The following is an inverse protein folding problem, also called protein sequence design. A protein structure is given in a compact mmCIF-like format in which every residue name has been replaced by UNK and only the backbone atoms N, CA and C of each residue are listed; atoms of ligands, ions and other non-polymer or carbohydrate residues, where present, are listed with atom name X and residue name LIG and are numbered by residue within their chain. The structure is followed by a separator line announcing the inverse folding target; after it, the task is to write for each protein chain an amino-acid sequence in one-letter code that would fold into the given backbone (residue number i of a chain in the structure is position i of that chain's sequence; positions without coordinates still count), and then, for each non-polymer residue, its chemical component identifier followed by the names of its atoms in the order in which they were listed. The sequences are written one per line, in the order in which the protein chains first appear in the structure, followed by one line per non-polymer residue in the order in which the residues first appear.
data_IF_950554371505
#
_entry.id   IF_950554371505
#
_cell.length_a   1.000
_cell.length_b   1.000
_cell.length_c   1.000
_cell.angle_alpha   90.00
_cell.angle_beta   90.00
_cell.angle_gamma   90.00
#
_symmetry.space_group_name_H-M   'P 1'
#
loop_
_entity.id
_entity.type
_entity.pdbx_description
1 polymer ?
#
# COMPACT_ATOMS: atom_id res chain seq x y z
N UNK A 1 10.19 6.32 11.26
CA UNK A 1 9.45 7.34 11.47
C UNK A 1 9.46 7.75 9.43
N UNK A 2 10.48 8.21 9.33
CA UNK A 2 11.53 8.15 8.26
C UNK A 2 10.81 7.87 6.62
N UNK A 3 11.02 6.51 6.69
CA UNK A 3 10.36 5.97 5.83
C UNK A 3 8.73 5.48 5.61
N UNK A 4 8.04 5.92 6.52
CA UNK A 4 6.73 6.01 6.20
C UNK A 4 6.38 7.49 5.69
N UNK A 5 7.48 8.78 5.82
CA UNK A 5 6.64 10.04 5.54
C UNK A 5 7.19 9.69 4.24
N UNK A 6 8.24 8.48 3.75
CA UNK A 6 8.57 8.62 2.27
C UNK A 6 7.65 8.16 1.46
N UNK A 7 6.85 7.13 2.24
CA UNK A 7 5.64 6.22 1.46
C UNK A 7 4.74 7.50 1.69
N UNK A 8 4.49 8.41 2.37
CA UNK A 8 3.32 9.48 2.83
C UNK A 8 3.31 9.95 1.31
N UNK A 9 4.38 10.28 0.98
CA UNK A 9 4.43 11.06 -0.76
C UNK A 9 3.61 10.63 -1.51
N UNK A 10 4.05 9.60 -2.26
CA UNK A 10 3.59 8.56 -2.81
C UNK A 10 1.61 8.28 -2.73
N UNK A 11 1.48 7.98 -1.29
CA UNK A 11 0.21 8.28 -1.26
C UNK A 11 -0.55 9.44 -1.66
N UNK A 12 -0.27 10.47 -1.17
CA UNK A 12 -0.21 11.80 -1.58
C UNK A 12 -0.98 11.74 -3.03
N UNK A 13 0.52 11.64 -3.37
CA UNK A 13 -0.07 11.74 -5.20
C UNK A 13 -1.14 11.05 -5.69
N UNK A 14 -0.77 9.55 -4.96
CA UNK A 14 -2.11 8.81 -5.43
C UNK A 14 -3.82 8.66 -4.74
N UNK A 15 -3.63 10.20 -3.80
CA UNK A 15 -4.76 10.31 -3.20
C UNK A 15 -5.69 9.26 -2.46
N UNK A 16 -4.68 8.60 -1.55
CA UNK A 16 -5.06 7.43 -1.14
C UNK A 16 -4.02 7.45 0.61
N UNK A 17 -4.39 6.32 1.65
CA UNK A 17 -4.20 6.16 2.78
C UNK A 17 -2.68 5.14 2.56
N UNK A 18 -1.34 5.73 3.36
CA UNK A 18 -0.26 4.86 3.22
C UNK A 18 -0.39 3.29 3.50
N UNK A 19 -1.58 2.89 4.27
CA UNK A 19 -1.89 1.40 4.75
C UNK A 19 -2.31 0.79 3.25
N UNK A 20 -3.27 1.42 2.34
CA UNK A 20 -3.49 1.21 1.15
C UNK A 20 -2.40 1.16 0.08
N UNK A 21 -1.22 2.18 -0.43
CA UNK A 21 -0.25 1.93 -0.84
C UNK A 21 1.11 0.55 -0.17
N UNK A 22 0.98 0.37 0.96
CA UNK A 22 2.25 -0.85 1.34
C UNK A 22 0.94 -2.36 0.85
N UNK A 23 -0.24 -2.21 1.34
CA UNK A 23 -0.58 -3.62 0.96
C UNK A 23 -1.02 -3.54 -0.53
N UNK A 24 -1.07 -2.52 -1.20
CA UNK A 24 -0.81 -2.65 -2.87
C UNK A 24 0.55 -3.48 -3.29
N UNK A 25 1.67 -2.29 -2.04
CA UNK A 25 2.97 -2.96 -2.89
C UNK A 25 3.27 -4.07 -2.49
N UNK A 26 2.46 -5.32 -1.32
CA UNK A 26 2.66 -6.37 -1.36
C UNK A 26 2.15 -7.23 -2.25
N UNK A 27 1.33 -6.96 -2.58
CA UNK A 27 0.11 -7.74 -4.05
C UNK A 27 0.87 -7.50 -5.06
N UNK A 28 1.88 -7.10 -5.54
CA UNK A 28 2.58 -6.79 -6.47
C UNK A 28 4.34 -7.71 -6.40
N UNK A 29 4.02 -8.29 -4.96
CA UNK A 29 5.36 -9.90 -5.20
C UNK A 29 4.53 -11.05 -5.37
N UNK A 30 5.50 -11.46 -6.59
CA UNK A 30 4.96 -12.79 -7.05
C UNK A 30 4.95 -13.81 -5.97
N UNK A 31 5.47 -14.24 -5.05
CA UNK A 31 5.45 -14.73 -3.60
C UNK A 31 4.51 -14.69 -3.02
N UNK A 32 3.54 -13.17 -3.03
CA UNK A 32 2.27 -13.31 -2.31
C UNK A 32 0.86 -13.42 -3.50
N UNK A 33 0.28 -14.86 -2.80
CA UNK A 33 -1.04 -14.73 -3.26
C UNK A 33 -2.30 -14.08 -2.74
N UNK A 34 -2.05 -13.94 -1.19
CA UNK A 34 -3.64 -13.45 -0.92
C UNK A 34 -2.67 -12.27 0.49
N UNK A 35 -3.48 -11.37 0.71
CA UNK A 35 -3.61 -10.52 2.45
C UNK A 35 -4.65 -10.73 2.84
N UNK A 36 -4.59 -11.13 3.85
CA UNK A 36 -5.62 -11.27 4.98
C UNK A 36 -5.45 -9.85 5.91
N UNK A 37 -5.95 -8.71 5.44
CA UNK A 37 -5.92 -7.07 6.08
C UNK A 37 -7.10 -7.68 7.49
N UNK A 38 -6.66 -7.13 8.58
CA UNK A 38 -7.31 -7.13 10.01
C UNK A 38 -8.45 -6.06 10.03
N UNK A 39 -9.33 -5.92 10.72
CA UNK A 39 -10.39 -5.09 11.05
C UNK A 39 -11.62 -5.21 11.83
N UNK A 40 -11.37 -4.07 12.63
CA UNK A 40 -12.08 -4.84 14.01
C UNK A 40 -13.72 -3.46 13.91
N UNK A 41 -14.04 -2.97 12.66
CA UNK A 41 -15.10 -2.22 12.27
C UNK A 41 -15.71 -2.63 11.10
N UNK A 42 -16.87 -2.34 10.55
CA UNK A 42 -17.04 -2.55 8.70
C UNK A 42 -16.24 -1.64 8.52
N UNK A 43 -16.32 0.07 8.84
CA UNK A 43 -15.45 0.80 7.92
C UNK A 43 -14.24 0.92 7.47
N UNK A 44 -13.22 -0.12 8.21
CA UNK A 44 -12.04 -0.78 7.81
C UNK A 44 -12.16 -1.69 6.97
N UNK A 45 -12.64 -2.24 6.70
CA UNK A 45 -13.19 -3.80 6.31
C UNK A 45 -13.70 -2.72 4.51
N UNK A 46 -14.13 -1.62 4.26
CA UNK A 46 -14.13 -1.05 3.54
C UNK A 46 -13.35 -0.52 3.04
N UNK A 47 -12.17 0.33 3.69
CA UNK A 47 -11.13 0.76 3.56
C UNK A 47 -10.17 -0.32 3.00
N UNK A 48 -10.17 -1.42 3.45
CA UNK A 48 -9.19 -2.09 3.08
C UNK A 48 -9.58 -2.56 1.45
N UNK A 49 -10.62 -2.78 1.25
CA UNK A 49 -11.31 -2.51 -0.49
C UNK A 49 -10.56 -1.76 -1.28
N UNK A 50 -10.52 -0.73 -0.47
CA UNK A 50 -9.93 0.58 -1.72
C UNK A 50 -8.47 0.76 -1.77
N UNK A 51 -8.06 -0.56 -1.31
CA UNK A 51 -6.51 -1.24 -1.46
C UNK A 51 -6.59 -1.26 -3.44
N UNK A 52 -7.86 -2.24 -3.77
CA UNK A 52 -7.30 -2.85 -4.84
C UNK A 52 -7.43 -1.95 -5.96
N UNK A 53 -8.27 -0.41 -5.50
CA UNK A 53 -7.99 0.27 -6.73
C UNK A 53 -6.91 1.43 -6.37
N UNK A 54 -5.65 1.12 -5.79
CA UNK A 54 -4.55 1.62 -6.05
C UNK A 54 -3.67 0.29 -6.96
N UNK A 55 -3.03 1.48 -7.98
CA UNK A 55 -2.24 0.96 -9.11
C UNK A 55 -0.71 1.64 -8.88
N UNK A 56 0.09 0.97 -8.38
CA UNK A 56 1.30 1.62 -8.47
C UNK A 56 1.96 1.15 -10.07
N UNK A 57 2.89 2.04 -10.13
CA UNK A 57 3.66 2.54 -11.59
C UNK A 57 4.96 1.50 -11.17
N UNK A 58 5.76 0.91 -11.61
CA UNK A 58 6.85 -0.32 -11.43
C UNK A 58 8.08 0.79 -11.19
N UNK A 59 8.24 2.19 -11.57
CA UNK A 59 8.97 2.84 -10.63
C UNK A 59 8.67 3.09 -9.24
N UNK A 60 6.99 3.86 -8.52
CA UNK A 60 7.24 3.53 -7.27
C UNK A 60 7.05 2.47 -6.63
N UNK A 61 6.59 1.29 -7.41
CA UNK A 61 7.53 -0.14 -6.84
C UNK A 61 9.00 -0.23 -6.68
N UNK A 62 9.70 0.08 -6.80
CA UNK A 62 11.20 0.16 -6.98
C UNK A 62 11.67 1.10 -5.81
N UNK A 63 10.88 2.15 -5.61
CA UNK A 63 10.86 3.21 -4.89
C UNK A 63 10.84 2.47 -3.71
N UNK A 64 9.04 2.25 -2.97
CA UNK A 64 9.10 1.66 -1.78
C UNK A 64 10.39 0.54 -1.58
N UNK A 65 10.34 -0.70 -2.55
CA UNK A 65 11.82 -1.53 -2.71
C UNK A 65 13.12 -1.13 -1.94
N UNK A 66 13.15 0.15 -2.18
CA UNK A 66 14.74 1.09 -1.82
C UNK A 66 14.71 1.67 -0.31
N UNK A 67 12.91 2.05 -0.38
CA UNK A 67 12.88 2.36 1.42
C UNK A 67 12.66 1.33 2.32
N UNK A 68 12.42 0.33 1.77
CA UNK A 68 12.24 -1.04 2.65
C UNK A 68 13.48 -1.90 3.02
N UNK A 69 14.32 -1.54 1.83
CA UNK A 69 15.51 -2.25 2.11
C UNK A 69 16.36 -1.97 3.07
#
# INVERSE_FOLDING_TARGET
MEKIEEVRKIAGEKGTEVAHVVLTWYLTREAIDVIIPGAKRTEQVLQNLKTLEVHLTNEEIQEIDRIFS
#
